data_IF_397054386779
#
_entry.id   IF_397054386779
#
_cell.length_a   1.000
_cell.length_b   1.000
_cell.length_c   1.000
_cell.angle_alpha   90.00
_cell.angle_beta   90.00
_cell.angle_gamma   90.00
#
_symmetry.space_group_name_H-M   'P 1'
#
loop_
_entity.id
_entity.type
_entity.pdbx_description
1 polymer ?
#
# COMPACT_ATOMS: atom_id res chain seq x y z
N UNK A 1 5.45 19.11 73.47
CA UNK A 1 4.74 20.63 73.57
C UNK A 1 4.14 21.06 72.07
N UNK A 2 3.31 21.02 71.72
CA UNK A 2 3.26 21.95 70.23
C UNK A 2 2.88 21.28 68.97
N UNK A 3 1.59 20.89 68.75
CA UNK A 3 1.19 20.53 67.35
C UNK A 3 1.23 21.37 66.60
N UNK A 4 1.91 21.18 65.28
CA UNK A 4 1.35 21.99 64.21
C UNK A 4 0.75 21.06 62.87
N UNK A 5 -0.64 20.57 62.67
CA UNK A 5 -1.00 20.29 61.29
C UNK A 5 -1.37 21.53 60.74
N UNK A 6 -0.88 20.94 59.20
CA UNK A 6 -1.86 20.97 57.95
C UNK A 6 -0.51 21.07 56.52
N UNK A 7 -0.78 20.53 55.94
CA UNK A 7 -1.34 20.86 54.77
C UNK A 7 -1.12 19.73 53.87
N UNK A 8 -2.71 19.26 53.67
CA UNK A 8 -3.87 18.53 52.43
C UNK A 8 -3.48 19.05 51.29
N UNK A 9 -2.94 18.56 50.44
CA UNK A 9 -2.25 18.97 48.80
C UNK A 9 -3.17 18.12 48.26
N UNK A 10 -4.38 18.79 47.49
CA UNK A 10 -5.31 18.05 46.50
C UNK A 10 -4.75 17.86 45.86
N UNK A 11 -4.43 16.55 45.15
CA UNK A 11 -4.62 15.89 44.04
C UNK A 11 -5.63 16.35 42.55
N UNK A 12 -5.53 17.01 41.81
CA UNK A 12 -6.33 17.05 40.76
C UNK A 12 -6.42 15.98 39.95
N UNK A 13 -7.71 14.83 39.79
CA UNK A 13 -7.97 13.89 39.46
C UNK A 13 -8.23 14.26 37.84
N UNK A 14 -7.26 13.75 36.92
CA UNK A 14 -7.14 13.28 35.72
C UNK A 14 -7.95 12.65 34.78
N UNK A 15 -9.21 13.48 34.64
CA UNK A 15 -10.81 12.30 33.65
C UNK A 15 -9.95 12.27 31.99
N UNK A 16 -9.37 11.13 32.22
CA UNK A 16 -9.25 10.49 30.93
C UNK A 16 -10.24 10.30 30.26
N UNK A 17 -10.62 11.57 29.38
CA UNK A 17 -11.11 11.43 28.26
C UNK A 17 -10.74 9.65 27.43
N UNK A 18 -11.99 8.81 27.54
CA UNK A 18 -11.84 7.56 26.76
C UNK A 18 -12.78 8.16 25.72
N UNK A 19 -12.37 8.61 24.43
CA UNK A 19 -13.16 8.75 23.28
C UNK A 19 -13.49 7.39 23.12
N UNK A 20 -14.41 7.36 23.15
CA UNK A 20 -15.40 5.45 22.29
C UNK A 20 -15.00 5.72 21.02
N UNK A 21 -13.97 5.44 20.21
CA UNK A 21 -13.64 5.03 18.82
C UNK A 21 -14.72 4.00 18.67
N UNK A 22 -15.88 4.07 18.32
CA UNK A 22 -16.88 3.20 17.83
C UNK A 22 -16.29 2.69 16.27
N UNK A 23 -15.82 1.60 15.64
CA UNK A 23 -15.28 1.25 14.20
C UNK A 23 -16.79 1.68 13.55
N UNK A 24 -16.28 1.90 12.44
CA UNK A 24 -17.63 3.08 11.69
C UNK A 24 -17.71 1.92 10.95
N UNK A 25 -19.20 0.66 10.93
CA UNK A 25 -19.45 -0.31 10.32
C UNK A 25 -19.00 0.44 8.46
N UNK A 26 -18.20 -0.21 7.74
CA UNK A 26 -17.55 0.27 6.51
C UNK A 26 -19.01 -0.50 5.61
N UNK A 27 -19.64 -0.05 5.10
CA UNK A 27 -20.52 0.51 4.16
C UNK A 27 -20.39 -0.02 2.97
N UNK A 28 -19.85 -0.55 2.49
CA UNK A 28 -19.16 -0.83 0.93
C UNK A 28 -19.83 0.29 -0.01
N UNK A 29 -19.13 1.38 -0.80
CA UNK A 29 -19.34 1.94 -1.55
C UNK A 29 -19.09 3.39 -1.76
N UNK A 30 -18.03 3.94 -0.29
CA UNK A 30 -17.44 5.13 -0.15
C UNK A 30 -15.95 5.32 -1.17
N UNK A 31 -15.85 5.98 -2.09
CA UNK A 31 -15.58 6.27 -3.21
C UNK A 31 -14.02 7.24 -2.25
N UNK A 32 -14.27 7.76 -1.08
CA UNK A 32 -13.64 8.92 -0.63
C UNK A 32 -13.44 8.46 0.99
N UNK A 33 -12.80 6.82 1.28
CA UNK A 33 -12.52 6.29 2.06
C UNK A 33 -11.08 6.46 2.03
N UNK A 34 -10.65 6.12 1.24
CA UNK A 34 -8.78 6.35 0.88
C UNK A 34 -7.96 7.65 0.91
N UNK A 35 -9.32 8.86 0.38
CA UNK A 35 -8.88 10.18 0.55
C UNK A 35 -8.62 10.64 2.08
N UNK A 36 -9.61 10.66 2.92
CA UNK A 36 -10.04 10.65 4.59
C UNK A 36 -8.44 9.84 4.87
N UNK A 37 -8.16 8.22 4.33
CA UNK A 37 -7.35 7.74 5.54
C UNK A 37 -5.34 8.44 5.13
N UNK A 38 -5.95 8.61 3.80
CA UNK A 38 -4.28 9.39 3.03
C UNK A 38 -4.22 10.52 4.02
N UNK A 39 -5.54 11.62 3.96
CA UNK A 39 -5.37 13.26 4.81
C UNK A 39 -4.54 12.79 6.10
N UNK A 40 -5.97 12.01 7.11
CA UNK A 40 -5.31 11.53 8.25
C UNK A 40 -4.09 11.19 8.30
N UNK A 41 -3.11 9.99 7.44
CA UNK A 41 -1.88 10.30 7.55
C UNK A 41 -1.06 10.96 7.55
N UNK A 42 -1.44 11.94 6.57
CA UNK A 42 0.01 12.95 5.92
C UNK A 42 -0.42 14.15 7.37
N UNK A 43 -1.73 14.61 7.79
CA UNK A 43 -1.79 15.28 8.89
C UNK A 43 -0.83 14.72 10.01
N UNK A 44 -0.60 13.32 10.30
CA UNK A 44 -0.27 12.93 11.00
C UNK A 44 1.66 12.97 11.24
N UNK A 45 1.85 12.28 10.13
CA UNK A 45 3.47 12.80 9.35
C UNK A 45 4.06 14.34 9.79
N UNK A 46 2.78 15.27 9.45
CA UNK A 46 3.17 16.48 8.99
C UNK A 46 3.28 17.28 10.80
N UNK A 47 2.48 16.59 11.34
CA UNK A 47 2.59 17.24 12.75
C UNK A 47 3.66 16.66 13.26
N UNK A 48 4.28 15.21 13.02
CA UNK A 48 5.35 15.08 13.67
C UNK A 48 6.33 15.82 13.56
N UNK A 49 6.47 15.91 12.07
CA UNK A 49 7.99 16.69 11.76
C UNK A 49 8.18 18.39 12.10
N UNK A 50 6.73 19.01 12.57
CA UNK A 50 6.63 20.22 12.78
C UNK A 50 7.41 20.28 14.19
N UNK A 51 7.10 19.50 15.14
CA UNK A 51 7.42 19.32 16.67
C UNK A 51 9.15 18.72 16.54
N UNK A 52 9.40 18.33 15.65
CA UNK A 52 10.93 18.28 15.62
C UNK A 52 11.94 19.52 15.15
N UNK A 53 11.16 20.43 14.47
CA UNK A 53 11.80 21.58 14.02
C UNK A 53 11.93 22.54 14.88
N UNK A 54 10.92 22.87 15.61
CA UNK A 54 10.86 24.04 16.25
C UNK A 54 11.29 24.19 18.10
N UNK A 55 12.23 25.21 18.08
CA UNK A 55 13.19 25.51 19.04
C UNK A 55 11.68 26.18 20.58
N UNK A 56 11.20 26.94 20.52
CA UNK A 56 10.49 27.48 20.96
C UNK A 56 8.67 27.20 21.26
N UNK A 57 7.99 27.29 21.95
CA UNK A 57 6.29 26.60 22.39
C UNK A 57 5.77 27.57 20.91
N UNK A 58 5.68 28.81 20.64
CA UNK A 58 5.01 29.55 19.74
C UNK A 58 5.28 29.35 18.81
N UNK A 59 6.73 29.14 18.22
CA UNK A 59 6.79 28.56 16.83
C UNK A 59 6.85 27.23 16.63
N UNK A 60 6.82 26.22 17.63
CA UNK A 60 5.92 25.07 17.88
C UNK A 60 4.90 25.05 17.31
N UNK A 61 4.10 25.58 17.80
CA UNK A 61 2.53 25.59 17.56
C UNK A 61 2.30 25.85 16.30
N UNK A 62 2.86 27.17 15.76
CA UNK A 62 3.01 27.71 13.98
C UNK A 62 3.50 26.63 12.95
N UNK A 63 4.44 25.75 13.24
CA UNK A 63 5.13 24.52 11.94
C UNK A 63 4.54 23.63 12.45
N UNK A 64 3.99 23.17 13.60
CA UNK A 64 2.92 21.76 13.60
C UNK A 64 2.13 22.15 12.60
N UNK A 65 1.16 23.35 12.48
CA UNK A 65 0.01 23.78 12.31
C UNK A 65 0.23 23.87 10.65
N UNK A 66 1.26 24.63 9.82
CA UNK A 66 1.79 24.99 8.61
C UNK A 66 2.22 23.05 8.13
N UNK A 67 2.84 22.19 9.13
CA UNK A 67 3.10 20.77 8.47
C UNK A 67 2.54 20.00 8.65
N UNK A 68 0.96 20.14 9.70
CA UNK A 68 -0.14 19.12 9.42
C UNK A 68 -1.03 19.90 8.20
N UNK A 69 -0.96 21.20 8.05
CA UNK A 69 -1.72 21.69 6.80
C UNK A 69 -1.35 21.02 5.83
N UNK A 70 -0.17 21.26 5.32
CA UNK A 70 0.75 20.58 3.70
C UNK A 70 0.70 19.09 4.02
N UNK A 71 0.84 18.17 4.95
CA UNK A 71 0.67 16.98 5.48
C UNK A 71 -0.59 16.15 4.97
N UNK A 72 -1.49 16.91 5.00
CA UNK A 72 -3.24 16.78 4.95
C UNK A 72 -3.14 16.80 3.18
N UNK A 73 -2.71 18.10 2.67
CA UNK A 73 -3.45 18.71 1.56
C UNK A 73 -2.61 17.43 0.64
N UNK A 74 -1.25 17.13 1.00
CA UNK A 74 -0.41 16.58 0.00
C UNK A 74 -0.75 14.54 0.15
N UNK A 75 -1.49 14.28 1.42
CA UNK A 75 -1.87 13.00 1.71
C UNK A 75 -3.42 13.03 1.24
N UNK A 76 -4.30 13.87 0.85
CA UNK A 76 -5.41 14.18 0.00
C UNK A 76 -5.02 14.10 -1.00
N UNK A 77 -4.31 14.77 -1.39
CA UNK A 77 -4.19 14.67 -3.49
C UNK A 77 -3.74 13.59 -3.76
N UNK A 78 -2.76 12.79 -3.26
CA UNK A 78 -2.59 11.26 -3.35
C UNK A 78 -3.30 10.22 -3.15
N UNK A 79 -4.19 10.42 -2.08
CA UNK A 79 -5.82 9.44 -2.05
C UNK A 79 -6.73 9.36 -3.04
N UNK A 80 -6.66 10.75 -3.65
CA UNK A 80 -8.05 10.98 -4.77
C UNK A 80 -7.19 10.40 -6.36
N UNK A 81 -6.07 10.50 -6.11
CA UNK A 81 -5.32 10.16 -7.46
C UNK A 81 -5.25 8.87 -7.57
N UNK A 82 -4.71 8.49 -6.65
CA UNK A 82 -4.84 6.88 -6.38
C UNK A 82 -6.49 6.42 -6.48
N UNK A 83 -7.37 6.66 -6.21
CA UNK A 83 -8.68 6.54 -6.12
C UNK A 83 -9.33 6.40 -7.60
N UNK A 84 -8.77 7.38 -8.63
CA UNK A 84 -8.93 7.36 -9.74
C UNK A 84 -8.43 6.24 -10.35
N UNK A 85 -7.33 6.43 -10.36
CA UNK A 85 -6.42 4.73 -10.98
C UNK A 85 -6.80 3.41 -10.94
N UNK A 86 -7.48 2.97 -9.21
CA UNK A 86 -8.08 2.05 -9.07
C UNK A 86 -9.42 1.70 -9.90
N UNK A 87 -10.03 3.05 -9.66
CA UNK A 87 -11.11 2.86 -10.57
C UNK A 87 -11.35 2.71 -12.23
N UNK A 88 -10.39 3.29 -12.34
CA UNK A 88 -9.87 3.07 -14.06
C UNK A 88 -9.07 1.36 -14.42
N UNK A 89 -8.29 1.58 -13.43
CA UNK A 89 -7.24 -0.21 -13.31
C UNK A 89 -8.65 -1.57 -13.40
N UNK A 90 -9.83 -1.12 -12.55
CA UNK A 90 -11.24 -2.22 -11.96
C UNK A 90 -12.28 -1.76 -13.57
N UNK A 91 -12.13 -1.00 -14.44
CA UNK A 91 -12.79 -1.08 -15.31
C UNK A 91 -12.08 -1.52 -17.01
N UNK A 92 -11.01 -1.34 -16.52
CA UNK A 92 -10.09 -1.43 -17.78
C UNK A 92 -9.52 -2.89 -17.98
N UNK A 93 -9.65 -3.36 -16.64
CA UNK A 93 -9.19 -5.18 -15.87
C UNK A 93 -10.56 -6.01 -16.76
N UNK A 94 -10.17 -7.34 -17.72
CA UNK A 94 -11.58 -7.94 -18.27
C UNK A 94 -11.63 -9.18 -17.08
N UNK A 95 -10.39 -9.44 -16.38
CA UNK A 95 -10.44 -10.34 -15.26
C UNK A 95 -10.51 -10.44 -14.16
N UNK A 96 -11.70 -11.43 -13.15
CA UNK A 96 -12.42 -11.21 -12.22
C UNK A 96 -11.09 -11.77 -10.68
N UNK A 97 -10.52 -12.44 -11.15
CA UNK A 97 -9.51 -12.89 -10.07
C UNK A 97 -8.13 -12.14 -10.26
N UNK A 98 -7.90 -11.25 -11.17
CA UNK A 98 -7.07 -10.20 -10.56
C UNK A 98 -7.91 -9.09 -9.65
N UNK A 99 -6.89 -9.27 -8.31
CA UNK A 99 -7.42 -8.19 -6.94
C UNK A 99 -6.39 -6.96 -7.56
N UNK A 100 -6.93 -5.72 -6.55
CA UNK A 100 -7.20 -4.61 -6.49
C UNK A 100 -7.19 -4.22 -5.32
N UNK A 101 -6.22 -3.57 -4.59
CA UNK A 101 -6.51 -3.09 -3.24
C UNK A 101 -5.45 -1.88 -3.31
N UNK A 102 -6.14 -0.98 -2.82
CA UNK A 102 -6.30 0.80 -2.55
C UNK A 102 -5.55 0.60 -0.81
N UNK A 103 -4.39 1.08 -0.37
CA UNK A 103 -4.00 0.81 0.78
C UNK A 103 -4.15 2.63 1.64
N UNK A 104 -4.37 3.46 0.41
CA UNK A 104 -4.30 4.93 0.81
C UNK A 104 -3.00 5.66 0.44
N UNK A 105 -2.00 4.85 0.07
CA UNK A 105 -0.62 5.63 -0.34
C UNK A 105 -0.30 4.73 -1.23
N UNK A 106 -0.65 3.39 -1.94
CA UNK A 106 -0.28 2.64 -3.04
C UNK A 106 -1.43 1.66 -3.39
N UNK A 107 -1.64 1.44 -4.70
CA UNK A 107 -2.22 0.15 -4.77
C UNK A 107 -1.45 -1.19 -5.18
N UNK A 108 -2.10 -1.86 -4.45
CA UNK A 108 -1.11 -3.43 -5.12
C UNK A 108 -2.55 -4.34 -5.90
N UNK A 109 -2.21 -4.60 -6.98
CA UNK A 109 -2.98 -5.48 -8.07
C UNK A 109 -2.01 -7.21 -7.83
N UNK A 110 -3.02 -7.91 -7.48
CA UNK A 110 -2.62 -9.04 -6.78
C UNK A 110 -2.88 -9.77 -7.75
N UNK A 111 -2.15 -10.44 -8.88
CA UNK A 111 -1.93 -11.57 -9.61
C UNK A 111 -1.83 -13.21 -9.44
N UNK A 112 -2.79 -13.67 -9.32
CA UNK A 112 -2.64 -15.31 -9.15
C UNK A 112 -2.11 -15.97 -10.18
N UNK A 113 -0.90 -16.04 -9.74
CA UNK A 113 0.06 -17.53 -10.56
C UNK A 113 -1.05 -18.28 -11.67
N UNK A 114 -2.24 -19.41 -11.05
CA UNK A 114 -2.19 -19.76 -11.60
C UNK A 114 -3.02 -18.96 -13.28
N UNK A 115 -3.67 -18.14 -13.05
CA UNK A 115 -4.16 -17.21 -14.74
C UNK A 115 -2.73 -16.98 -14.94
N UNK A 116 -1.43 -16.40 -14.33
CA UNK A 116 -0.50 -15.81 -15.37
C UNK A 116 0.49 -16.59 -15.86
N UNK A 117 0.64 -18.02 -14.97
CA UNK A 117 1.71 -18.99 -15.87
C UNK A 117 0.64 -20.75 -15.53
N UNK A 118 1.35 -20.58 -17.25
CA UNK A 118 1.12 -22.20 -17.02
C UNK A 118 2.17 -22.68 -15.90
N UNK A 119 2.03 -24.44 -15.83
CA UNK A 119 2.39 -25.27 -14.47
C UNK A 119 4.14 -25.01 -15.38
N UNK A 120 4.80 -25.27 -14.25
CA UNK A 120 6.55 -25.11 -14.45
C UNK A 120 6.67 -23.83 -15.61
N UNK A 121 5.83 -23.10 -16.14
CA UNK A 121 6.38 -21.78 -17.02
C UNK A 121 6.69 -20.70 -16.07
N UNK A 122 7.42 -19.91 -16.51
CA UNK A 122 7.75 -18.36 -16.75
C UNK A 122 6.72 -17.45 -17.58
N UNK A 123 6.47 -17.88 -18.69
CA UNK A 123 6.12 -17.72 -19.68
C UNK A 123 4.38 -16.49 -19.20
N UNK A 124 4.30 -15.69 -19.47
CA UNK A 124 3.27 -15.49 -19.45
C UNK A 124 2.15 -15.80 -20.35
N UNK A 125 1.16 -16.11 -19.67
CA UNK A 125 -0.15 -16.63 -20.88
C UNK A 125 -0.72 -15.53 -21.62
N UNK A 126 -0.94 -16.04 -22.90
CA UNK A 126 -1.72 -15.12 -23.95
C UNK A 126 -2.94 -14.09 -23.22
N UNK A 127 -4.11 -14.62 -22.85
CA UNK A 127 -4.97 -14.08 -22.27
C UNK A 127 -4.76 -12.97 -21.30
N UNK A 128 -3.68 -13.19 -20.61
CA UNK A 128 -3.10 -12.19 -19.55
C UNK A 128 -2.70 -11.10 -19.88
N UNK A 129 -2.18 -11.40 -21.18
CA UNK A 129 -1.02 -10.39 -21.82
C UNK A 129 -2.36 -9.50 -21.79
N UNK A 130 -3.72 -9.06 -22.22
CA UNK A 130 -4.49 -8.27 -22.41
C UNK A 130 -4.77 -7.39 -21.24
N UNK A 131 -4.47 -7.95 -20.31
CA UNK A 131 -4.88 -7.34 -18.82
C UNK A 131 -3.25 -6.42 -18.30
N UNK A 132 -2.20 -7.42 -18.71
CA UNK A 132 -1.56 -6.70 -18.40
C UNK A 132 -1.06 -5.48 -18.97
N UNK A 133 -1.32 -5.33 -20.32
CA UNK A 133 -1.52 -3.70 -21.20
C UNK A 133 -2.23 -3.00 -21.15
N UNK A 134 -3.49 -3.23 -20.46
CA UNK A 134 -4.54 -2.15 -20.05
C UNK A 134 -3.59 -1.88 -18.63
N UNK A 135 -3.00 -2.33 -17.67
CA UNK A 135 -2.30 -2.18 -16.53
C UNK A 135 -1.30 -1.29 -17.10
N UNK A 136 -0.38 -1.53 -17.95
CA UNK A 136 0.78 -0.31 -18.58
C UNK A 136 0.00 0.81 -19.12
N UNK A 137 -1.36 0.51 -20.09
CA UNK A 137 -1.88 1.88 -20.09
C UNK A 137 -2.42 2.59 -19.15
N UNK A 138 -2.77 2.11 -17.98
CA UNK A 138 -2.70 2.63 -17.07
C UNK A 138 -1.76 3.43 -16.13
N UNK A 139 -0.71 2.59 -16.40
CA UNK A 139 0.81 3.77 -15.42
C UNK A 139 1.10 4.50 -16.73
N UNK A 140 0.80 4.67 -17.89
CA UNK A 140 1.01 5.36 -18.75
C UNK A 140 0.45 6.87 -18.39
N UNK A 141 -1.34 6.55 -18.11
CA UNK A 141 -2.00 7.34 -18.03
C UNK A 141 -1.44 8.25 -16.58
N UNK A 142 -0.66 7.39 -15.50
CA UNK A 142 -0.30 7.96 -14.07
C UNK A 142 0.79 7.89 -14.12
N UNK A 143 1.91 8.97 -14.85
CA UNK A 143 3.49 8.98 -15.20
C UNK A 143 4.01 9.24 -14.22
N UNK A 144 3.73 9.63 -12.96
CA UNK A 144 4.20 10.27 -11.66
C UNK A 144 4.02 9.14 -10.60
N UNK A 145 4.02 7.86 -11.04
CA UNK A 145 4.13 6.74 -10.00
C UNK A 145 5.56 5.78 -10.39
N UNK A 146 5.86 4.99 -9.23
CA UNK A 146 7.02 3.93 -9.46
C UNK A 146 6.49 2.74 -9.26
N UNK A 147 6.84 1.85 -9.50
CA UNK A 147 6.17 -0.06 -9.64
C UNK A 147 7.10 -0.71 -9.31
N UNK A 148 7.02 -1.31 -8.67
CA UNK A 148 7.44 -2.72 -7.78
C UNK A 148 6.64 -4.13 -8.20
N UNK A 149 7.34 -5.07 -8.80
CA UNK A 149 6.64 -5.91 -9.30
C UNK A 149 6.89 -6.77 -8.47
N UNK A 150 6.77 -8.09 -7.95
CA UNK A 150 6.85 -8.96 -6.57
C UNK A 150 6.86 -10.37 -7.02
N UNK A 151 7.42 -11.18 -7.00
CA UNK A 151 6.98 -12.50 -7.27
C UNK A 151 6.93 -13.41 -5.81
N UNK A 152 6.09 -14.53 -5.38
CA UNK A 152 5.96 -14.87 -4.56
C UNK A 152 5.63 -16.07 -5.01
N UNK A 153 5.87 -17.62 -4.14
CA UNK A 153 6.02 -18.67 -4.24
C UNK A 153 5.25 -19.21 -2.86
N UNK A 154 4.40 -20.27 -2.58
CA UNK A 154 4.62 -21.12 -1.52
C UNK A 154 5.60 -21.83 -1.02
N UNK A 155 5.69 -22.73 -0.17
CA UNK A 155 6.95 -22.77 0.22
C UNK A 155 7.01 -24.65 0.01
N UNK A 156 6.50 -25.05 -1.00
CA UNK A 156 6.94 -26.29 -1.50
C UNK A 156 8.20 -26.08 -2.47
N UNK A 157 9.37 -26.87 -2.25
CA UNK A 157 10.33 -27.14 -3.05
C UNK A 157 11.62 -26.42 -2.06
N UNK A 158 13.14 -26.27 -2.67
CA UNK A 158 13.96 -25.71 -2.04
C UNK A 158 13.75 -24.39 -2.03
N UNK A 159 14.05 -23.11 -1.03
CA UNK A 159 13.84 -22.05 -0.71
C UNK A 159 14.99 -21.20 -1.96
N UNK A 160 15.65 -21.66 -2.32
CA UNK A 160 17.12 -21.13 -3.13
C UNK A 160 15.96 -21.45 -5.04
N UNK A 161 15.80 -22.12 -4.95
CA UNK A 161 14.88 -22.17 -6.30
C UNK A 161 13.67 -21.36 -6.46
N UNK A 162 13.12 -21.51 -5.12
CA UNK A 162 11.56 -20.87 -5.50
C UNK A 162 12.34 -19.08 -5.35
N UNK A 163 13.31 -18.47 -4.78
CA UNK A 163 13.54 -17.35 -4.84
C UNK A 163 13.94 -16.67 -5.87
N UNK A 164 14.48 -17.90 -7.17
CA UNK A 164 14.80 -17.76 -8.42
C UNK A 164 13.96 -17.57 -9.01
N UNK A 165 12.61 -18.82 -9.18
CA UNK A 165 11.37 -18.84 -9.93
C UNK A 165 10.59 -17.29 -9.74
N UNK A 166 10.67 -16.94 -8.41
CA UNK A 166 9.70 -15.96 -8.21
C UNK A 166 10.23 -14.70 -8.97
N UNK A 167 11.68 -15.11 -8.85
CA UNK A 167 12.57 -13.50 -9.54
C UNK A 167 12.48 -13.63 -11.05
N UNK A 168 12.64 -14.99 -11.74
CA UNK A 168 12.04 -15.15 -12.80
C UNK A 168 10.83 -14.95 -13.46
N UNK A 169 9.59 -15.15 -12.79
CA UNK A 169 8.00 -14.42 -12.81
C UNK A 169 7.86 -12.74 -12.80
N UNK A 170 8.42 -12.54 -11.95
CA UNK A 170 8.21 -11.04 -11.82
C UNK A 170 8.98 -10.11 -12.77
N UNK A 171 10.57 -10.66 -14.05
CA UNK A 171 10.80 -10.24 -14.71
C UNK A 171 9.91 -10.53 -16.01
N UNK A 172 9.33 -11.66 -15.85
CA UNK A 172 8.21 -11.67 -17.10
C UNK A 172 7.19 -11.25 -17.06
N UNK A 173 6.46 -10.45 -16.07
CA UNK A 173 6.14 -9.32 -16.32
C UNK A 173 6.11 -8.16 -16.68
N UNK A 174 7.19 -7.72 -15.74
CA UNK A 174 8.38 -6.51 -15.88
C UNK A 174 8.29 -6.47 -17.48
N UNK A 175 8.33 -7.64 -18.21
CA UNK A 175 8.65 -7.48 -19.69
C UNK A 175 8.13 -6.95 -20.61
N UNK A 176 6.39 -7.62 -20.14
CA UNK A 176 4.97 -7.62 -20.83
C UNK A 176 4.40 -5.59 -20.75
N UNK A 177 4.87 -5.36 -19.41
CA UNK A 177 4.59 -4.19 -19.31
C UNK A 177 5.38 -3.07 -20.20
N UNK A 178 7.08 -3.57 -20.07
CA UNK A 178 7.75 -2.57 -20.95
C UNK A 178 7.42 -2.86 -22.84
N UNK A 179 7.59 -3.93 -22.58
CA UNK A 179 6.96 -4.18 -24.24
C UNK A 179 5.40 -3.21 -24.29
N UNK A 180 4.87 -3.18 -23.55
CA UNK A 180 3.25 -2.52 -24.02
C UNK A 180 3.88 -0.73 -23.42
N UNK A 181 4.53 -0.05 -23.16
CA UNK A 181 5.23 0.96 -23.38
C UNK A 181 5.30 1.58 -22.39
N UNK A 182 5.62 0.83 -20.86
CA UNK A 182 5.87 1.52 -19.51
C UNK A 182 7.55 1.43 -19.20
N UNK A 183 8.00 2.96 -19.44
CA UNK A 183 9.34 2.94 -18.96
C UNK A 183 9.75 1.98 -17.47
N UNK A 184 10.89 1.24 -18.51
CA UNK A 184 12.00 0.92 -16.84
C UNK A 184 12.68 0.98 -16.41
N UNK A 185 12.89 2.66 -15.97
CA UNK A 185 13.23 3.45 -15.11
C UNK A 185 12.23 3.23 -13.81
N UNK A 186 11.12 3.55 -14.32
CA UNK A 186 9.88 3.31 -13.35
C UNK A 186 9.41 1.83 -12.72
N UNK A 187 10.32 1.16 -13.10
CA UNK A 187 9.75 -0.39 -12.46
C UNK A 187 10.96 -1.36 -11.85
N UNK A 188 10.73 -1.76 -10.88
CA UNK A 188 11.53 -2.59 -10.11
C UNK A 188 11.11 -3.98 -9.85
N UNK A 189 11.97 -5.25 -10.80
CA UNK A 189 11.12 -6.61 -10.58
C UNK A 189 12.22 -7.66 -10.06
N UNK A 190 11.38 -7.77 -8.60
CA UNK A 190 12.02 -8.90 -7.50
C UNK A 190 11.53 -10.08 -7.17
N UNK A 191 11.98 -11.25 -6.98
CA UNK A 191 11.27 -12.59 -6.33
C UNK A 191 11.71 -12.04 -4.31
N UNK A 192 10.67 -12.95 -4.50
CA UNK A 192 10.73 -12.95 -2.63
C UNK A 192 10.43 -14.35 -2.10
N UNK A 193 10.53 -14.97 -3.31
CA UNK A 193 10.17 -16.72 -2.91
C UNK A 193 9.15 -17.44 -1.88
N UNK A 194 9.12 -17.85 -1.40
CA UNK A 194 8.11 -18.49 0.13
C UNK A 194 8.31 -17.31 1.30
N UNK A 195 9.10 -16.46 1.33
CA UNK A 195 9.58 -15.22 2.77
C UNK A 195 8.54 -14.72 3.02
N UNK A 196 7.11 -14.42 2.03
CA UNK A 196 6.31 -13.27 2.44
C UNK A 196 4.63 -14.02 1.90
N UNK A 197 4.15 -14.58 3.30
CA UNK A 197 2.93 -15.55 2.85
C UNK A 197 1.92 -15.03 3.13
N UNK A 198 1.03 -14.50 2.42
CA UNK A 198 -0.55 -14.34 2.92
C UNK A 198 -1.36 -15.21 3.50
N UNK A 199 -1.21 -16.38 3.47
CA UNK A 199 -1.79 -17.36 4.16
C UNK A 199 -1.03 -18.42 4.35
N UNK A 200 -1.37 -19.83 4.89
CA UNK A 200 -0.86 -20.59 6.06
C UNK A 200 -0.68 -21.29 4.63
N UNK A 201 0.25 -21.64 4.43
CA UNK A 201 1.01 -22.79 3.56
C UNK A 201 0.80 -24.43 3.76
N UNK A 202 0.11 -24.58 5.12
CA UNK A 202 -0.73 -25.65 5.33
C UNK A 202 -1.55 -26.39 4.38
N UNK A 203 -2.97 -25.45 3.89
CA UNK A 203 -3.57 -25.92 2.84
C UNK A 203 -3.54 -25.35 1.62
N UNK A 204 -3.89 -26.29 0.49
CA UNK A 204 -3.89 -26.09 -0.59
C UNK A 204 -4.48 -24.46 -1.32
N UNK A 205 -5.55 -24.46 -0.77
CA UNK A 205 -6.22 -23.09 -0.81
C UNK A 205 -4.97 -21.89 -0.04
N UNK A 206 -4.74 -22.11 1.08
CA UNK A 206 -3.23 -21.16 1.07
C UNK A 206 -2.15 -20.97 0.15
N UNK A 207 -1.53 -22.39 -0.24
CA UNK A 207 -0.38 -21.99 -1.25
C UNK A 207 -0.70 -21.15 -2.62
N UNK A 208 -2.33 -21.79 -2.55
CA UNK A 208 -2.80 -21.15 -3.97
C UNK A 208 -2.68 -19.31 -4.48
N UNK A 209 -3.22 -18.79 -2.49
CA UNK A 209 -2.99 -17.48 -2.73
C UNK A 209 -1.54 -17.58 -2.10
N UNK A 210 -0.51 -17.84 -2.05
CA UNK A 210 0.73 -17.37 -1.84
C UNK A 210 1.73 -17.85 -3.42
N UNK A 211 1.27 -18.44 -3.93
CA UNK A 211 1.89 -18.49 -5.40
C UNK A 211 1.19 -17.34 -6.10
N UNK A 212 1.57 -15.73 -6.12
CA UNK A 212 0.84 -14.84 -6.87
C UNK A 212 2.63 -13.91 -7.56
N UNK A 213 2.03 -12.65 -8.59
CA UNK A 213 2.76 -11.94 -8.51
C UNK A 213 1.83 -10.50 -8.23
N UNK A 214 2.71 -9.90 -7.20
CA UNK A 214 2.01 -8.35 -6.52
C UNK A 214 2.95 -7.58 -7.86
N UNK A 215 2.11 -6.79 -8.31
CA UNK A 215 2.04 -4.87 -8.87
C UNK A 215 1.63 -4.40 -7.91
N UNK A 216 2.80 -3.29 -7.06
CA UNK A 216 3.01 -2.08 -6.14
C UNK A 216 3.15 -1.13 -6.77
N UNK A 217 2.30 0.08 -7.11
CA UNK A 217 2.03 1.18 -7.29
C UNK A 217 2.06 2.41 -6.91
N UNK A 218 2.83 2.90 -6.50
CA UNK A 218 3.33 4.14 -5.69
C UNK A 218 3.12 5.90 -6.40
N UNK A 219 2.53 6.06 -5.79
CA UNK A 219 2.16 7.61 -6.36
C UNK A 219 3.22 8.41 -5.83
N UNK A 220 3.74 9.74 -6.50
CA UNK A 220 5.20 9.97 -6.55
C UNK A 220 4.67 11.27 -6.20
N UNK A 221 3.53 11.68 -6.20
CA UNK A 221 2.47 12.94 -6.33
C UNK A 221 3.04 14.19 -4.88
N UNK A 222 4.36 14.35 -5.31
CA UNK A 222 5.20 15.64 -4.41
C UNK A 222 4.76 17.08 -5.24
#
# INVERSE_FOLDING_TARGET
MIINFRKFALIPMLFALAACMQPARLSGDDQRVHTKNGAFLGTMMGAAVGLVSADNSDERRGKVVKAAIIGAGLGALAGTLLDRQEADLRRDLDNRDVQITNTGDRLVVTLPQDILFATDSTAVRADLRRDLRALAGNLDAYPKSTVSIIGHTDNVGDASYNRDLSNRRAYSVERVLVDAGTSMSRIQAYGRGEQEPLASNLSSEGRAQNRRVEVVIVSNAG
#
